data_IF_558938919284
#
_entry.id   IF_558938919284
#
_cell.length_a   1.000
_cell.length_b   1.000
_cell.length_c   1.000
_cell.angle_alpha   90.00
_cell.angle_beta   90.00
_cell.angle_gamma   90.00
#
_symmetry.space_group_name_H-M   'P 1'
#
loop_
_entity.id
_entity.type
_entity.pdbx_description
1 polymer ?
#
# COMPACT_ATOMS: atom_id res chain seq x y z
N UNK A 1 22.45 3.19 -4.68
CA UNK A 1 21.98 4.77 -4.92
C UNK A 1 22.63 5.47 -3.85
N UNK A 2 23.13 6.77 -4.62
CA UNK A 2 23.90 7.74 -3.19
C UNK A 2 22.60 8.24 -2.28
N UNK A 3 22.51 8.96 -1.17
CA UNK A 3 21.61 9.64 -0.51
C UNK A 3 22.45 10.78 -0.52
N UNK A 4 21.99 11.63 -1.28
CA UNK A 4 22.05 13.36 -0.64
C UNK A 4 22.08 13.83 0.14
N UNK A 5 22.94 14.84 1.03
CA UNK A 5 22.74 15.77 1.49
C UNK A 5 22.89 17.43 1.02
N UNK A 6 21.84 17.76 1.16
CA UNK A 6 21.56 19.79 0.61
C UNK A 6 22.39 20.32 1.32
N UNK A 7 22.90 21.42 0.65
CA UNK A 7 23.07 22.72 1.23
C UNK A 7 23.21 24.08 0.40
N UNK A 8 22.52 24.64 1.27
CA UNK A 8 22.10 26.31 0.34
C UNK A 8 23.53 27.09 0.21
N UNK A 9 23.28 27.77 -1.18
CA UNK A 9 23.94 28.58 -1.20
C UNK A 9 25.91 28.37 -0.91
N UNK A 10 26.41 27.40 -1.69
CA UNK A 10 27.66 26.84 -1.83
C UNK A 10 27.89 27.85 -3.10
N UNK A 11 28.72 28.96 -3.07
CA UNK A 11 28.98 29.50 -4.76
C UNK A 11 30.56 30.17 -4.10
N UNK A 12 31.85 29.32 -4.45
CA UNK A 12 32.91 29.73 -3.83
C UNK A 12 34.04 29.04 -5.03
N UNK A 13 35.19 28.99 -5.01
CA UNK A 13 36.72 29.20 -5.35
C UNK A 13 37.55 27.67 -5.18
N UNK A 14 38.33 27.18 -5.90
CA UNK A 14 38.94 26.10 -5.42
C UNK A 14 40.43 26.88 -4.58
N UNK A 15 40.54 26.46 -4.05
CA UNK A 15 42.04 27.96 -2.97
C UNK A 15 43.21 27.32 -3.18
N UNK A 16 42.98 25.95 -4.08
CA UNK A 16 44.11 25.13 -5.09
C UNK A 16 44.31 24.06 -6.15
N UNK A 17 45.18 24.48 -7.10
CA UNK A 17 44.93 23.13 -8.10
C UNK A 17 44.41 21.85 -8.00
N UNK A 18 43.67 21.06 -8.85
CA UNK A 18 43.00 19.68 -8.05
C UNK A 18 43.04 18.68 -9.30
N UNK A 19 44.11 17.62 -9.36
CA UNK A 19 44.15 16.66 -9.99
C UNK A 19 42.84 16.01 -10.12
N UNK A 20 42.46 15.48 -11.77
CA UNK A 20 41.92 13.85 -11.65
C UNK A 20 41.67 12.99 -11.28
N UNK A 21 42.91 12.07 -10.34
CA UNK A 21 42.86 11.58 -9.03
C UNK A 21 42.56 11.63 -8.27
N UNK A 22 42.79 13.07 -7.85
CA UNK A 22 42.34 13.97 -6.34
C UNK A 22 41.47 13.49 -5.54
N UNK A 23 41.56 12.86 -4.61
CA UNK A 23 40.50 12.31 -3.46
C UNK A 23 40.24 13.37 -2.24
N UNK A 24 40.29 14.80 -2.54
CA UNK A 24 40.03 15.82 -1.73
C UNK A 24 41.02 16.85 -2.46
N UNK A 25 39.99 18.04 -1.57
CA UNK A 25 39.83 19.77 -2.49
C UNK A 25 39.62 20.75 -0.90
N UNK A 26 40.45 21.71 -1.19
CA UNK A 26 40.14 22.89 -0.77
C UNK A 26 39.85 24.35 -1.38
N UNK A 27 37.92 24.46 -0.78
CA UNK A 27 37.39 25.75 -1.44
C UNK A 27 37.54 27.16 -0.30
N UNK A 28 38.39 28.08 -1.13
CA UNK A 28 38.41 29.45 -0.77
C UNK A 28 37.50 29.89 0.36
N UNK A 29 36.57 29.15 0.66
CA UNK A 29 35.29 29.61 1.80
C UNK A 29 35.03 28.34 1.88
N UNK A 30 34.55 28.56 3.29
CA UNK A 30 33.58 27.13 4.04
C UNK A 30 31.98 27.78 4.22
N UNK A 31 31.73 28.92 3.78
CA UNK A 31 30.73 29.55 3.31
C UNK A 31 29.53 28.53 2.93
N UNK A 32 28.13 28.28 3.41
CA UNK A 32 27.09 27.58 3.00
C UNK A 32 27.63 25.83 3.04
N UNK A 33 28.70 25.58 3.60
CA UNK A 33 28.81 24.01 3.32
C UNK A 33 28.23 23.89 4.77
N UNK A 34 27.66 22.30 5.24
CA UNK A 34 27.36 21.85 6.41
C UNK A 34 28.63 21.38 7.49
N UNK A 35 28.55 21.42 8.38
CA UNK A 35 29.61 21.43 9.76
C UNK A 35 29.77 19.63 9.25
N UNK A 36 29.29 19.00 8.90
CA UNK A 36 29.76 17.33 8.62
C UNK A 36 28.40 17.01 7.55
N UNK A 37 29.18 15.74 6.73
CA UNK A 37 28.36 14.70 5.83
C UNK A 37 28.17 13.80 6.44
N UNK A 38 26.91 12.92 7.12
CA UNK A 38 26.47 12.09 7.49
C UNK A 38 27.64 11.01 6.55
N UNK A 39 27.44 9.55 7.36
CA UNK A 39 28.30 8.57 6.61
C UNK A 39 26.78 8.24 5.67
N UNK A 40 27.57 7.32 4.87
CA UNK A 40 26.59 6.52 3.62
C UNK A 40 25.83 7.80 2.80
N UNK A 41 25.71 9.31 3.09
CA UNK A 41 25.39 10.26 2.60
C UNK A 41 26.57 10.81 1.72
N UNK A 42 26.21 11.87 0.65
CA UNK A 42 27.22 12.73 0.12
C UNK A 42 26.63 13.90 -0.28
N UNK A 43 27.64 14.99 -0.08
CA UNK A 43 27.32 16.61 -0.72
C UNK A 43 28.02 16.64 -2.17
N UNK A 44 26.80 17.38 -2.70
CA UNK A 44 27.08 17.41 -4.67
C UNK A 44 27.83 18.36 -5.20
N UNK A 45 28.58 18.68 -5.58
CA UNK A 45 29.66 19.81 -6.20
C UNK A 45 29.49 20.03 -7.19
N UNK A 46 29.11 20.93 -8.18
CA UNK A 46 29.78 21.28 -9.49
C UNK A 46 31.03 22.16 -9.66
N UNK A 47 32.52 21.80 -10.37
CA UNK A 47 33.51 22.08 -10.85
C UNK A 47 33.09 22.91 -12.18
N UNK A 48 33.24 24.15 -12.50
CA UNK A 48 33.28 24.91 -13.52
C UNK A 48 34.70 25.55 -13.86
N UNK A 49 34.90 25.75 -14.90
CA UNK A 49 36.42 26.28 -15.15
C UNK A 49 36.29 28.09 -15.22
N UNK A 50 36.75 28.96 -14.88
CA UNK A 50 36.79 30.20 -14.55
C UNK A 50 36.81 30.68 -15.96
N UNK A 51 37.60 29.97 -16.51
CA UNK A 51 37.68 30.99 -18.07
C UNK A 51 36.98 30.88 -19.23
N UNK A 52 36.18 29.91 -19.08
CA UNK A 52 35.39 29.77 -20.65
C UNK A 52 33.92 29.07 -19.97
N UNK A 53 33.94 28.43 -18.83
CA UNK A 53 32.53 28.15 -18.36
C UNK A 53 32.08 27.09 -19.23
N UNK A 54 33.04 26.44 -20.06
CA UNK A 54 32.13 25.19 -20.98
C UNK A 54 32.75 23.69 -20.46
N UNK A 55 33.20 23.68 -19.73
CA UNK A 55 34.14 22.23 -18.91
C UNK A 55 33.37 21.96 -17.42
N UNK A 56 32.72 21.57 -17.25
CA UNK A 56 32.02 21.05 -16.14
C UNK A 56 32.13 19.69 -15.25
N UNK A 57 32.07 19.41 -14.49
CA UNK A 57 32.45 18.15 -13.54
C UNK A 57 31.45 17.97 -12.36
N UNK A 58 30.35 17.05 -12.54
CA UNK A 58 30.03 16.99 -10.80
C UNK A 58 30.58 15.75 -9.94
N UNK A 59 30.54 16.35 -9.00
CA UNK A 59 31.74 15.95 -7.94
C UNK A 59 31.14 14.81 -6.84
N UNK A 60 31.12 14.18 -6.26
CA UNK A 60 30.41 13.70 -4.82
C UNK A 60 31.43 13.99 -3.48
N UNK A 61 31.02 14.69 -2.86
CA UNK A 61 32.07 14.44 -1.46
C UNK A 61 31.16 13.44 -0.53
N UNK A 62 32.22 12.74 0.54
CA UNK A 62 31.44 11.84 1.38
C UNK A 62 31.76 12.74 2.97
N UNK A 63 32.96 13.56 3.11
CA UNK A 63 33.28 14.47 3.93
C UNK A 63 33.28 15.72 4.04
N UNK A 64 33.24 16.60 5.14
CA UNK A 64 33.80 18.15 4.60
C UNK A 64 34.59 18.49 6.73
N UNK A 65 35.48 19.43 6.13
CA UNK A 65 35.84 19.59 7.61
C UNK A 65 36.70 20.83 6.97
N UNK A 66 36.30 22.27 7.95
CA UNK A 66 36.56 23.70 7.31
C UNK A 66 36.17 23.34 5.99
N UNK A 67 36.93 24.33 4.95
CA UNK A 67 36.92 24.53 3.82
C UNK A 67 37.05 23.50 3.13
N UNK A 68 37.75 22.19 3.53
CA UNK A 68 37.70 21.23 3.14
C UNK A 68 36.90 20.19 2.46
N UNK A 69 37.04 19.63 1.57
CA UNK A 69 35.76 18.59 1.00
C UNK A 69 37.00 17.49 0.72
N UNK A 70 36.78 15.95 1.16
CA UNK A 70 37.18 15.19 1.25
C UNK A 70 36.59 13.35 0.96
N UNK A 71 36.80 12.54 0.84
CA UNK A 71 36.29 11.28 -0.01
C UNK A 71 35.73 11.64 -1.19
N UNK A 72 36.31 12.28 -2.23
CA UNK A 72 35.77 12.54 -3.12
C UNK A 72 35.66 11.66 -4.25
N UNK A 73 34.14 11.07 -4.98
CA UNK A 73 33.97 10.39 -6.11
C UNK A 73 33.37 11.58 -7.16
N UNK A 74 34.96 11.30 -8.00
CA UNK A 74 34.96 12.75 -9.05
C UNK A 74 34.13 12.27 -10.11
N UNK A 75 33.56 12.86 -11.77
CA UNK A 75 33.37 12.36 -12.60
C UNK A 75 31.93 11.60 -12.30
N UNK A 76 31.12 12.02 -11.68
CA UNK A 76 29.81 11.65 -11.30
C UNK A 76 28.75 12.43 -13.03
N UNK A 77 27.58 11.39 -12.50
CA UNK A 77 26.28 11.79 -13.32
C UNK A 77 27.06 12.10 -14.81
N UNK A 78 27.77 11.36 -15.35
CA UNK A 78 27.92 11.12 -17.05
C UNK A 78 29.51 11.83 -17.36
N UNK A 79 29.78 12.89 -16.05
CA UNK A 79 30.83 13.94 -16.52
C UNK A 79 32.48 13.30 -16.08
N UNK A 80 33.10 13.32 -16.65
CA UNK A 80 34.36 13.05 -16.66
C UNK A 80 35.40 14.11 -15.57
N UNK A 81 36.26 13.00 -15.08
CA UNK A 81 37.07 13.76 -14.22
C UNK A 81 38.13 14.64 -14.61
N UNK A 82 38.37 16.16 -14.59
CA UNK A 82 38.67 16.61 -15.05
C UNK A 82 40.35 17.79 -14.07
N UNK A 83 41.14 18.32 -14.49
CA UNK A 83 42.29 18.78 -14.00
C UNK A 83 41.54 20.45 -13.53
N UNK A 84 41.67 21.23 -12.07
CA UNK A 84 41.14 22.04 -12.39
C UNK A 84 42.13 22.92 -11.34
N UNK A 85 42.04 24.14 -11.91
CA UNK A 85 42.86 25.19 -11.14
C UNK A 85 42.55 25.93 -10.12
N UNK A 86 43.40 26.43 -9.67
CA UNK A 86 43.01 27.51 -8.30
C UNK A 86 42.01 28.59 -9.05
N UNK A 87 41.23 29.20 -8.59
CA UNK A 87 40.04 29.92 -8.81
C UNK A 87 38.78 29.23 -9.79
N UNK A 88 39.07 28.28 -10.34
CA UNK A 88 38.06 27.67 -10.51
C UNK A 88 36.73 27.95 -9.88
N UNK A 89 35.63 27.88 -10.68
CA UNK A 89 34.46 27.62 -9.48
C UNK A 89 33.81 26.56 -9.13
N UNK A 90 33.58 26.36 -7.79
CA UNK A 90 32.73 25.22 -6.70
C UNK A 90 31.69 25.91 -6.42
N UNK A 91 30.59 24.94 -6.86
CA UNK A 91 29.12 25.32 -6.27
C UNK A 91 28.16 24.41 -6.37
N UNK A 92 27.16 24.22 -5.17
CA UNK A 92 26.33 23.44 -5.04
C UNK A 92 24.83 23.87 -6.02
N UNK A 93 24.42 23.20 -7.23
CA UNK A 93 23.00 22.88 -7.42
C UNK A 93 22.34 21.83 -7.87
N UNK A 94 21.17 21.97 -8.02
CA UNK A 94 19.99 20.74 -8.27
C UNK A 94 21.11 20.09 -9.17
N UNK A 95 21.26 18.92 -9.20
CA UNK A 95 22.07 17.87 -10.53
C UNK A 95 20.78 17.42 -11.13
N UNK A 96 21.27 16.60 -12.30
CA UNK A 96 20.11 15.70 -12.90
C UNK A 96 19.71 14.46 -12.21
N UNK A 97 21.11 13.90 -11.36
CA UNK A 97 21.60 12.90 -10.45
C UNK A 97 20.70 13.07 -9.34
N UNK A 98 20.46 13.93 -8.88
CA UNK A 98 20.02 14.49 -7.77
C UNK A 98 18.08 14.84 -8.04
N UNK A 99 17.98 15.08 -8.91
CA UNK A 99 16.39 15.44 -9.02
C UNK A 99 16.06 14.03 -9.11
N UNK A 100 16.69 13.03 -10.31
CA UNK A 100 16.06 11.39 -10.62
C UNK A 100 16.15 10.62 -9.68
N UNK A 101 17.03 11.06 -7.97
CA UNK A 101 16.56 10.96 -7.26
C UNK A 101 15.31 10.57 -6.38
N UNK A 102 14.66 11.98 -6.98
CA UNK A 102 13.25 12.12 -6.41
C UNK A 102 12.18 11.31 -7.05
N UNK A 103 11.35 11.06 -6.29
CA UNK A 103 10.13 10.80 -6.74
C UNK A 103 9.67 12.02 -7.61
N UNK A 104 9.59 10.87 -9.14
CA UNK A 104 8.91 11.63 -10.09
C UNK A 104 7.50 11.15 -10.84
N UNK A 105 6.87 12.36 -10.56
CA UNK A 105 5.48 11.88 -11.23
C UNK A 105 5.65 11.77 -13.03
N UNK A 106 4.57 10.47 -13.10
CA UNK A 106 5.31 10.23 -14.28
C UNK A 106 3.88 11.15 -15.49
N UNK A 107 4.13 11.31 -16.45
CA UNK A 107 3.83 12.04 -17.28
C UNK A 107 2.38 12.11 -17.66
N UNK A 108 1.64 10.68 -17.51
CA UNK A 108 0.46 10.08 -16.81
C UNK A 108 -0.20 10.62 -15.59
N UNK A 109 0.83 10.84 -14.84
CA UNK A 109 0.55 10.97 -13.29
C UNK A 109 0.66 9.72 -12.45
N UNK A 110 0.95 8.72 -13.20
CA UNK A 110 1.45 7.37 -12.73
C UNK A 110 2.94 7.27 -11.84
N UNK A 111 2.96 6.85 -10.78
CA UNK A 111 4.35 7.12 -9.52
C UNK A 111 4.93 6.21 -10.37
N UNK A 112 5.71 6.01 -11.13
CA UNK A 112 6.45 5.45 -11.29
C UNK A 112 8.03 5.39 -11.12
N UNK A 113 8.26 6.76 -9.97
CA UNK A 113 9.50 6.23 -9.22
C UNK A 113 9.74 4.60 -8.20
N UNK A 114 10.62 4.01 -8.58
CA UNK A 114 10.96 2.68 -7.45
C UNK A 114 11.36 3.06 -6.30
N UNK A 115 10.26 4.55 -5.60
CA UNK A 115 10.57 4.00 -3.94
C UNK A 115 9.75 2.81 -3.63
N UNK A 116 11.03 2.29 -3.85
CA UNK A 116 10.61 0.41 -2.80
C UNK A 116 11.07 0.92 -1.22
N UNK A 117 9.74 1.41 -0.66
CA UNK A 117 9.85 1.48 0.78
C UNK A 117 10.12 -0.22 1.55
N UNK A 118 11.64 -0.23 1.34
CA UNK A 118 11.80 -1.29 1.78
C UNK A 118 11.55 -1.64 3.81
N UNK A 119 11.33 -0.46 4.13
CA UNK A 119 10.50 -0.51 5.64
C UNK A 119 9.24 -0.75 5.17
N UNK A 120 8.70 -1.47 6.58
CA UNK A 120 6.94 -1.53 6.22
C UNK A 120 6.72 -0.18 7.36
N UNK A 121 5.34 0.89 6.22
CA UNK A 121 5.14 1.86 7.09
C UNK A 121 4.28 1.39 7.67
N UNK A 122 4.54 1.70 8.78
CA UNK A 122 3.81 1.53 10.43
C UNK A 122 2.71 2.28 10.85
N UNK A 123 1.79 2.54 10.38
CA UNK A 123 1.03 3.55 10.52
C UNK A 123 0.07 3.19 12.01
N UNK A 124 1.44 3.98 12.99
CA UNK A 124 0.92 4.13 14.12
C UNK A 124 -0.14 5.26 14.65
N UNK A 125 -1.10 5.10 14.80
CA UNK A 125 -2.53 6.25 14.73
C UNK A 125 -4.07 5.18 14.28
N UNK A 126 -4.84 5.62 14.83
CA UNK A 126 -6.41 5.60 14.72
C UNK A 126 -6.67 5.79 13.14
N UNK A 127 -6.79 5.40 12.73
CA UNK A 127 -7.44 5.29 10.40
C UNK A 127 -8.73 6.12 11.26
N UNK A 128 -8.76 7.53 11.25
CA UNK A 128 -10.28 7.45 11.20
C UNK A 128 -11.01 7.72 9.96
N UNK A 129 -12.54 7.36 9.96
CA UNK A 129 -13.48 6.89 8.91
C UNK A 129 -13.44 7.64 7.49
N UNK A 130 -12.22 8.92 7.95
CA UNK A 130 -12.35 9.76 6.55
C UNK A 130 -10.99 10.19 5.71
N UNK A 131 -10.20 9.20 6.23
CA UNK A 131 -8.55 8.63 5.55
C UNK A 131 -8.78 8.12 5.37
N UNK A 132 -8.67 8.55 3.20
CA UNK A 132 -9.19 7.52 2.24
C UNK A 132 -7.43 6.84 2.47
N UNK A 133 -7.22 5.70 2.94
CA UNK A 133 -6.20 4.66 2.20
C UNK A 133 -5.89 4.65 0.90
N UNK A 134 -5.33 5.10 -0.05
CA UNK A 134 -5.74 5.22 -1.86
C UNK A 134 -4.47 4.27 -1.63
N UNK A 135 -4.57 2.58 -1.63
CA UNK A 135 -3.06 2.28 -2.27
C UNK A 135 -3.09 1.89 -3.76
N UNK A 136 -2.14 2.16 -4.60
CA UNK A 136 -1.99 2.68 -5.86
C UNK A 136 -2.23 1.31 -6.12
N UNK A 137 -3.00 0.60 -7.73
CA UNK A 137 -3.88 -0.43 -7.73
C UNK A 137 -2.99 -0.99 -8.88
N UNK A 138 -1.32 -1.45 -8.63
CA UNK A 138 -0.59 -2.10 -9.20
C UNK A 138 -0.10 -3.18 -8.75
N UNK A 139 -0.17 -3.23 -7.41
CA UNK A 139 0.73 -5.14 -7.04
C UNK A 139 -0.35 -5.95 -6.74
N UNK A 140 0.02 -7.13 -7.37
CA UNK A 140 -1.19 -8.14 -7.36
C UNK A 140 -0.97 -9.17 -6.13
N UNK A 141 -0.43 -8.45 -5.15
CA UNK A 141 -0.52 -8.83 -3.78
C UNK A 141 -0.51 -8.05 -2.88
N UNK A 142 -1.70 -7.38 -1.99
CA UNK A 142 -1.67 -6.38 -0.78
C UNK A 142 -1.72 -7.58 0.13
N UNK A 143 -0.71 -8.07 1.19
CA UNK A 143 -0.74 -8.73 2.73
C UNK A 143 -1.43 -7.71 3.28
N UNK A 144 -2.81 -7.67 3.93
CA UNK A 144 -3.01 -6.64 4.84
C UNK A 144 -2.88 -7.60 6.28
N UNK A 145 -2.05 -7.34 6.97
CA UNK A 145 -1.86 -8.15 8.26
C UNK A 145 -2.71 -6.85 9.06
N UNK A 146 -3.89 -7.29 9.59
CA UNK A 146 -4.44 -6.52 10.69
C UNK A 146 -4.14 -6.96 12.22
N UNK A 147 -3.44 -6.29 12.74
CA UNK A 147 -3.38 -6.80 14.66
C UNK A 147 -4.34 -6.57 15.48
N UNK A 148 -4.49 -7.93 16.37
CA UNK A 148 -5.82 -7.95 16.21
C UNK A 148 -6.58 -7.69 17.66
N UNK A 149 -7.14 -6.19 17.21
CA UNK A 149 -8.52 -5.63 17.99
C UNK A 149 -9.49 -5.32 17.69
N UNK A 150 -10.37 -6.13 17.07
CA UNK A 150 -11.95 -5.68 16.49
C UNK A 150 -12.73 -6.06 17.81
N UNK A 151 -13.74 -4.96 17.56
CA UNK A 151 -15.10 -5.32 18.36
C UNK A 151 -16.14 -5.88 18.01
N UNK A 152 -17.02 -6.38 18.47
CA UNK A 152 -17.78 -7.32 17.99
C UNK A 152 -18.81 -7.36 16.61
N UNK A 153 -18.65 -5.78 16.05
CA UNK A 153 -19.01 -6.17 14.78
C UNK A 153 -18.12 -5.29 13.75
N UNK A 154 -17.71 -6.50 13.01
CA UNK A 154 -16.73 -5.86 11.60
C UNK A 154 -17.24 -6.83 10.40
N UNK A 155 -17.94 -6.14 9.58
CA UNK A 155 -18.03 -7.27 8.22
C UNK A 155 -17.18 -7.13 7.60
N UNK A 156 -16.17 -7.91 7.00
CA UNK A 156 -15.50 -7.44 5.97
C UNK A 156 -15.89 -7.89 4.44
N UNK A 157 -16.16 -7.14 3.34
CA UNK A 157 -15.95 -7.57 2.10
C UNK A 157 -15.09 -7.98 1.61
N UNK A 158 -14.76 -9.19 0.57
CA UNK A 158 -14.52 -9.86 0.12
C UNK A 158 -14.13 -9.66 -1.28
N UNK A 159 -13.02 -9.04 -1.93
CA UNK A 159 -13.28 -8.97 -3.41
C UNK A 159 -12.85 -10.18 -3.97
N UNK A 160 -13.19 -10.78 -5.40
CA UNK A 160 -12.92 -11.70 -5.94
C UNK A 160 -11.94 -12.62 -6.50
N UNK A 161 -10.80 -11.72 -5.79
CA UNK A 161 -9.14 -12.23 -6.10
C UNK A 161 -8.27 -12.28 -5.14
N UNK A 162 -8.82 -12.19 -3.67
CA UNK A 162 -7.32 -12.16 -3.09
C UNK A 162 -8.11 -12.90 -1.49
N UNK A 163 -6.94 -13.68 -1.32
CA UNK A 163 -7.15 -14.49 -0.19
C UNK A 163 -6.62 -13.91 1.21
N UNK A 164 -7.51 -13.67 2.17
CA UNK A 164 -7.32 -12.99 3.81
C UNK A 164 -6.61 -14.23 4.38
N UNK A 165 -5.43 -14.00 4.98
CA UNK A 165 -4.89 -14.63 6.16
C UNK A 165 -5.51 -13.82 7.29
N UNK A 166 -5.89 -14.43 8.09
CA UNK A 166 -6.28 -14.21 9.40
C UNK A 166 -5.37 -14.66 10.22
N UNK A 167 -4.32 -14.17 11.42
CA UNK A 167 -3.70 -14.73 12.26
C UNK A 167 -4.86 -14.94 13.43
N UNK A 168 -4.53 -16.52 14.35
CA UNK A 168 -4.98 -16.90 15.55
C UNK A 168 -6.67 -15.60 16.21
N UNK A 169 -7.53 -15.66 15.49
CA UNK A 169 -8.30 -15.15 16.95
C UNK A 169 -9.15 -16.12 17.78
N UNK A 170 -9.80 -15.70 18.88
CA UNK A 170 -10.57 -16.58 19.99
C UNK A 170 -11.97 -16.65 19.73
N UNK A 171 -12.50 -16.15 18.40
CA UNK A 171 -13.88 -15.28 18.36
C UNK A 171 -14.25 -16.68 16.91
N UNK A 172 -15.06 -17.17 16.76
CA UNK A 172 -15.53 -17.27 15.25
C UNK A 172 -15.64 -16.81 13.97
N UNK A 173 -14.98 -16.83 13.49
CA UNK A 173 -14.81 -15.91 12.42
C UNK A 173 -15.13 -16.34 10.73
N UNK A 174 -16.21 -15.69 10.21
CA UNK A 174 -16.59 -16.58 8.76
C UNK A 174 -15.83 -15.81 7.53
N UNK A 175 -15.10 -16.77 6.60
CA UNK A 175 -14.66 -15.81 5.52
C UNK A 175 -15.41 -17.14 4.44
N UNK A 176 -16.46 -16.26 3.30
CA UNK A 176 -16.87 -16.58 2.43
C UNK A 176 -16.25 -16.36 1.32
N UNK A 177 -15.01 -17.00 0.57
CA UNK A 177 -14.74 -16.63 -0.56
C UNK A 177 -15.54 -16.74 -2.01
N UNK A 178 -15.12 -16.01 -2.66
CA UNK A 178 -16.21 -15.34 -3.99
C UNK A 178 -16.48 -16.59 -4.38
N UNK A 179 -15.65 -17.60 -4.68
CA UNK A 179 -15.69 -18.72 -5.68
C UNK A 179 -16.33 -20.09 -4.70
N UNK A 180 -17.19 -19.46 -3.83
CA UNK A 180 -18.18 -21.06 -3.22
C UNK A 180 -17.41 -22.05 -2.11
N UNK A 181 -15.78 -22.16 -1.66
CA UNK A 181 -14.76 -22.55 -1.08
C UNK A 181 -15.02 -21.82 0.66
N UNK A 182 -16.22 -22.43 1.11
CA UNK A 182 -16.13 -22.07 2.72
C UNK A 182 -14.80 -22.25 3.87
N UNK A 183 -14.56 -21.39 3.72
CA UNK A 183 -13.09 -21.30 4.62
C UNK A 183 -14.04 -21.67 6.26
N UNK A 184 -14.07 -22.78 7.14
CA UNK A 184 -14.51 -23.19 7.97
C UNK A 184 -13.86 -22.46 9.55
N UNK A 185 -13.81 -21.90 10.66
CA UNK A 185 -13.51 -21.85 11.72
C UNK A 185 -13.44 -23.41 12.17
N UNK A 186 -12.04 -23.55 13.43
CA UNK A 186 -12.09 -24.78 13.77
C UNK A 186 -13.23 -25.00 14.84
N UNK A 187 -13.85 -26.29 14.40
CA UNK A 187 -14.78 -26.95 15.37
C UNK A 187 -16.20 -26.20 14.47
N UNK A 188 -16.37 -25.95 13.60
CA UNK A 188 -17.43 -25.82 12.84
C UNK A 188 -18.37 -27.30 11.74
N UNK A 189 -19.30 -27.66 11.53
CA UNK A 189 -19.77 -27.99 10.44
C UNK A 189 -20.89 -27.73 9.52
N UNK A 190 -19.86 -27.77 8.36
CA UNK A 190 -21.06 -27.24 7.35
C UNK A 190 -22.35 -28.57 7.22
N UNK A 191 -23.29 -28.14 7.06
CA UNK A 191 -24.76 -29.06 6.76
C UNK A 191 -25.43 -28.03 5.65
N UNK A 192 -25.26 -28.52 4.32
CA UNK A 192 -25.98 -28.06 3.64
C UNK A 192 -27.53 -28.89 3.60
N UNK A 193 -28.21 -28.21 3.82
CA UNK A 193 -29.80 -28.72 3.98
C UNK A 193 -30.36 -27.74 2.87
N UNK A 194 -31.66 -28.73 1.84
CA UNK A 194 -32.34 -28.17 1.20
C UNK A 194 -33.57 -27.47 1.90
N UNK A 195 -33.42 -26.09 2.15
CA UNK A 195 -34.83 -26.05 2.72
C UNK A 195 -36.19 -25.35 1.76
N UNK A 196 -37.19 -25.25 1.93
CA UNK A 196 -38.43 -24.80 0.90
C UNK A 196 -38.59 -23.70 1.42
N UNK A 197 -38.53 -22.17 0.61
CA UNK A 197 -38.54 -21.19 0.65
C UNK A 197 -40.29 -20.95 1.33
N UNK A 198 -40.30 -20.24 1.95
CA UNK A 198 -41.61 -19.28 2.93
C UNK A 198 -41.55 -19.92 4.16
N UNK A 199 -40.75 -20.84 4.45
CA UNK A 199 -40.95 -22.23 5.16
C UNK A 199 -40.59 -21.34 7.07
N UNK A 200 -40.54 -21.11 8.09
CA UNK A 200 -39.90 -20.99 9.18
C UNK A 200 -39.10 -21.84 9.71
N UNK A 201 -37.98 -21.69 9.91
CA UNK A 201 -37.35 -23.09 10.41
C UNK A 201 -36.94 -22.06 11.82
N UNK A 202 -36.55 -23.14 12.85
CA UNK A 202 -36.02 -23.08 13.99
C UNK A 202 -34.65 -23.03 14.73
N UNK A 203 -33.45 -22.46 15.20
CA UNK A 203 -32.35 -22.93 15.18
C UNK A 203 -32.43 -23.44 16.84
N UNK A 204 -32.96 -24.35 16.86
CA UNK A 204 -32.86 -25.82 17.86
C UNK A 204 -31.44 -26.25 18.36
N UNK A 205 -30.31 -25.68 17.69
CA UNK A 205 -28.83 -25.47 18.50
C UNK A 205 -28.70 -24.88 19.29
N UNK A 206 -27.78 -24.89 20.44
CA UNK A 206 -27.34 -24.70 21.95
C UNK A 206 -26.75 -23.31 21.48
N UNK A 207 -26.17 -23.01 19.64
CA UNK A 207 -25.40 -21.55 19.61
C UNK A 207 -25.85 -20.94 18.33
N UNK A 208 -25.46 -19.92 18.43
CA UNK A 208 -25.79 -18.90 17.08
C UNK A 208 -25.48 -20.10 15.90
N UNK A 209 -26.22 -19.76 14.94
CA UNK A 209 -25.98 -20.37 13.42
C UNK A 209 -25.77 -19.32 12.82
N UNK A 210 -24.67 -19.96 11.87
CA UNK A 210 -24.95 -18.79 10.47
C UNK A 210 -25.71 -19.61 9.19
N UNK A 211 -26.49 -18.66 8.70
CA UNK A 211 -27.39 -19.34 7.91
C UNK A 211 -26.79 -18.47 6.82
N UNK A 212 -26.94 -19.19 5.79
CA UNK A 212 -26.90 -18.45 3.25
C UNK A 212 -27.73 -19.24 3.11
N UNK A 213 -28.21 -18.24 1.67
CA UNK A 213 -28.55 -18.96 0.72
C UNK A 213 -28.74 -18.24 -0.65
N UNK A 214 -27.92 -18.71 -1.33
CA UNK A 214 -27.50 -18.26 -2.77
C UNK A 214 -28.37 -18.84 -4.34
N UNK A 215 -28.67 -17.73 -5.10
CA UNK A 215 -30.00 -18.36 -6.04
C UNK A 215 -29.50 -17.57 -7.22
N UNK A 216 -29.93 -17.71 -8.22
CA UNK A 216 -29.60 -17.18 -9.70
C UNK A 216 -30.83 -16.31 -10.10
N UNK A 217 -31.24 -15.27 -10.13
CA UNK A 217 -32.11 -14.80 -11.24
C UNK A 217 -32.30 -15.08 -12.36
N UNK A 218 -33.64 -15.32 -12.76
CA UNK A 218 -34.35 -15.66 -13.88
C UNK A 218 -34.95 -13.90 -14.60
N UNK A 219 -35.02 -12.88 -13.89
CA UNK A 219 -35.58 -11.49 -14.09
C UNK A 219 -35.43 -11.32 -13.25
N UNK A 220 -36.05 -9.69 -12.84
CA UNK A 220 -36.29 -9.01 -12.07
C UNK A 220 -36.51 -9.81 -10.81
N UNK A 221 -36.06 -9.55 -9.00
CA UNK A 221 -36.85 -10.17 -8.24
C UNK A 221 -35.65 -10.18 -6.72
N UNK A 222 -36.29 -10.66 -5.99
CA UNK A 222 -35.07 -10.57 -4.83
C UNK A 222 -35.13 -11.57 -3.76
N UNK A 223 -34.02 -11.86 -3.32
CA UNK A 223 -34.32 -13.14 -1.89
C UNK A 223 -33.83 -12.28 -0.25
N UNK A 224 -34.12 -12.41 0.63
CA UNK A 224 -34.26 -11.87 1.64
C UNK A 224 -34.21 -13.25 2.66
N UNK A 225 -33.49 -12.76 4.07
CA UNK A 225 -33.36 -13.43 5.01
C UNK A 225 -34.46 -12.60 5.94
N UNK A 226 -35.51 -13.45 6.86
CA UNK A 226 -36.27 -12.77 7.76
C UNK A 226 -35.36 -13.94 9.17
N UNK A 227 -35.63 -12.85 10.28
CA UNK A 227 -35.20 -13.47 11.79
C UNK A 227 -36.89 -12.89 12.60
N UNK A 228 -37.19 -13.90 13.20
CA UNK A 228 -38.52 -13.89 14.03
C UNK A 228 -39.50 -12.40 13.07
N UNK A 229 -39.76 -13.02 12.15
CA UNK A 229 -40.65 -12.22 11.54
C UNK A 229 -39.80 -11.02 11.39
N UNK A 230 -38.90 -10.30 11.31
CA UNK A 230 -38.41 -8.86 10.65
C UNK A 230 -37.46 -9.23 10.08
N UNK A 231 -37.18 -8.75 8.45
CA UNK A 231 -36.56 -8.77 7.30
C UNK A 231 -35.15 -7.91 8.24
N UNK A 232 -34.02 -9.28 7.91
CA UNK A 232 -32.74 -8.53 8.71
C UNK A 232 -31.89 -8.30 6.96
N UNK A 233 -31.51 -8.82 6.22
CA UNK A 233 -30.90 -8.70 4.96
C UNK A 233 -31.68 -9.34 3.40
N UNK A 234 -31.15 -8.21 2.12
CA UNK A 234 -32.09 -8.11 1.46
C UNK A 234 -31.08 -8.31 -0.08
N UNK A 235 -30.87 -9.02 -0.80
CA UNK A 235 -29.87 -8.69 -1.99
C UNK A 235 -31.22 -8.97 -3.36
N UNK A 236 -31.09 -7.61 -3.97
CA UNK A 236 -31.81 -7.74 -5.35
C UNK A 236 -31.31 -8.00 -6.34
N UNK A 237 -32.12 -8.46 -7.70
CA UNK A 237 -31.63 -8.36 -8.78
C UNK A 237 -32.24 -7.63 -9.72
N UNK A 238 -31.65 -6.84 -10.52
CA UNK A 238 -32.57 -6.08 -11.31
C UNK A 238 -32.49 -6.71 -12.91
N UNK A 239 -31.93 -7.40 -13.13
CA UNK A 239 -31.51 -8.63 -14.23
C UNK A 239 -31.41 -9.85 -14.26
N UNK A 240 -31.63 -10.87 -15.58
CA UNK A 240 -31.23 -11.88 -15.50
C UNK A 240 -30.29 -12.44 -15.11
N UNK A 241 -29.80 -13.77 -14.31
CA UNK A 241 -28.39 -13.76 -14.48
C UNK A 241 -27.51 -13.30 -13.40
N UNK A 242 -28.00 -12.45 -12.44
CA UNK A 242 -27.36 -12.48 -11.74
C UNK A 242 -26.90 -13.23 -10.39
N UNK A 243 -26.46 -13.46 -9.55
CA UNK A 243 -26.22 -14.15 -8.25
C UNK A 243 -26.55 -13.40 -7.38
N UNK A 244 -27.39 -13.56 -6.49
CA UNK A 244 -28.41 -13.16 -5.36
C UNK A 244 -27.81 -14.01 -4.26
N UNK A 245 -26.87 -13.09 -3.15
CA UNK A 245 -26.94 -14.11 -2.13
C UNK A 245 -27.08 -13.36 -0.40
N UNK A 246 -27.30 -13.70 0.46
CA UNK A 246 -27.58 -13.24 1.65
C UNK A 246 -26.98 -14.12 2.66
N UNK A 247 -26.85 -13.68 4.09
CA UNK A 247 -26.51 -14.56 4.93
C UNK A 247 -27.10 -13.71 6.01
N UNK A 248 -26.71 -14.60 7.50
CA UNK A 248 -27.46 -13.74 8.83
C UNK A 248 -26.97 -14.59 9.85
N UNK A 249 -26.58 -14.61 11.36
CA UNK A 249 -26.53 -14.84 12.26
C UNK A 249 -27.84 -15.28 13.00
N UNK A 250 -28.09 -16.28 13.32
CA UNK A 250 -29.43 -16.73 13.96
C UNK A 250 -28.99 -17.60 15.13
N UNK A 251 -29.39 -16.79 16.65
CA UNK A 251 -29.48 -17.08 17.63
C UNK A 251 -30.00 -18.09 18.32
N UNK A 252 -29.36 -19.29 18.97
CA UNK A 252 -30.27 -20.03 19.44
C UNK A 252 -31.59 -19.79 19.74
N UNK A 253 -33.12 -21.04 19.62
CA UNK A 253 -34.38 -20.25 19.36
C UNK A 253 -35.18 -19.50 18.51
N UNK A 254 -34.25 -18.86 17.93
CA UNK A 254 -35.50 -17.72 17.03
C UNK A 254 -35.69 -18.46 15.90
N UNK A 255 -36.57 -18.15 15.26
CA UNK A 255 -37.05 -18.48 14.18
C UNK A 255 -36.52 -17.33 12.38
N UNK A 256 -36.35 -18.16 11.68
CA UNK A 256 -35.42 -17.61 10.61
C UNK A 256 -36.71 -17.87 9.09
N UNK A 257 -36.44 -17.37 8.38
CA UNK A 257 -36.97 -17.73 6.71
C UNK A 257 -36.49 -17.11 5.82
N UNK A 258 -36.34 -17.77 4.42
CA UNK A 258 -35.82 -17.19 3.57
C UNK A 258 -36.92 -17.09 2.50
N UNK A 259 -37.47 -15.98 1.89
CA UNK A 259 -38.19 -15.37 1.46
C UNK A 259 -37.58 -14.52 -0.26
N UNK A 260 -38.81 -14.83 -1.29
CA UNK A 260 -37.93 -14.60 -2.85
C UNK A 260 -39.29 -13.86 -3.19
N UNK A 261 -39.26 -12.51 -4.05
CA UNK A 261 -40.09 -12.08 -4.45
C UNK A 261 -39.15 -11.92 -6.00
N UNK A 262 -40.22 -11.71 -7.05
CA UNK A 262 -40.04 -12.32 -8.49
C UNK A 262 -39.50 -13.26 -8.99
N UNK A 263 -39.21 -13.04 -10.09
CA UNK A 263 -38.63 -14.19 -10.61
C UNK A 263 -36.86 -14.45 -11.06
N UNK A 264 -37.01 -15.22 -9.25
CA UNK A 264 -36.25 -15.59 -8.72
C UNK A 264 -36.01 -17.47 -8.48
N UNK A 265 -35.15 -17.94 -9.31
CA UNK A 265 -35.26 -19.33 -9.57
C UNK A 265 -35.43 -20.78 -7.92
N UNK A 266 -36.41 -21.09 -7.31
CA UNK A 266 -36.06 -21.59 -6.44
C UNK A 266 -35.52 -22.71 -6.16
N UNK A 267 -34.49 -23.07 -7.06
CA UNK A 267 -33.10 -23.68 -6.67
C UNK A 267 -31.75 -22.87 -5.83
N UNK A 268 -32.40 -22.64 -4.39
CA UNK A 268 -31.14 -21.90 -3.75
C UNK A 268 -30.21 -23.15 -3.15
N UNK A 269 -29.30 -22.96 -2.92
CA UNK A 269 -28.68 -24.14 -2.47
C UNK A 269 -28.09 -23.18 -0.96
N UNK A 270 -29.08 -23.78 0.27
CA UNK A 270 -29.12 -23.28 1.39
C UNK A 270 -28.18 -24.13 2.30
N UNK A 271 -27.15 -23.49 2.69
CA UNK A 271 -26.21 -23.96 3.90
C UNK A 271 -26.40 -23.40 5.15
N UNK A 272 -26.24 -24.13 6.25
CA UNK A 272 -26.64 -23.86 7.57
C UNK A 272 -24.93 -24.04 8.55
N UNK A 273 -24.62 -23.68 9.00
CA UNK A 273 -23.03 -23.77 9.72
C UNK A 273 -23.23 -23.71 10.91
N UNK A 274 -22.95 -24.62 11.57
CA UNK A 274 -23.17 -24.95 12.90
C UNK A 274 -21.79 -25.00 14.07
#
# INVERSE_FOLDING_TARGET
MAIFTFANNISTTLAGAVAPSDTSLTLSSSAGLPASIPAGMSLVITLNDQATRDNFEVIYAGAVSGATLSNLSRGQEGTSALAWLTGDFAFSGPTAGQQQSFGQLAKDNDWTGSNSFEQSVDVTGEVTATQGFLVPHNTSSLGYQLSSTFGPFSAFFCSPTNQVMIGNTSFPFFIRGANGGNVFGIGQTQITVIRTYNTPFVNNTPAPIMVSAATSSTGTGSIGIFINGVEFTNSSATSSGQALCVWAIVMPGSTYQYVTTGSVSPTATFTEIR
#
